data_IF_062741240290
#
_entry.id   IF_062741240290
#
_cell.length_a   1.000
_cell.length_b   1.000
_cell.length_c   1.000
_cell.angle_alpha   90.00
_cell.angle_beta   90.00
_cell.angle_gamma   90.00
#
_symmetry.space_group_name_H-M   'P 1'
#
loop_
_entity.id
_entity.type
_entity.pdbx_description
1 polymer ?
#
# COMPACT_ATOMS: atom_id res chain seq x y z
N UNK A 1 3.34 6.93 -24.62
CA UNK A 1 3.47 6.06 -23.33
C UNK A 1 2.42 6.58 -22.53
N UNK A 2 0.88 5.87 -22.94
CA UNK A 2 -0.01 6.58 -21.78
C UNK A 2 -0.29 6.07 -20.17
N UNK A 3 -0.40 7.19 -18.94
CA UNK A 3 -0.14 6.82 -18.05
C UNK A 3 -1.31 5.60 -17.45
N UNK A 4 -1.82 4.88 -18.40
CA UNK A 4 -2.40 3.51 -18.06
C UNK A 4 -1.52 2.30 -17.94
N UNK A 5 -1.13 2.54 -19.17
CA UNK A 5 0.04 0.48 -19.58
C UNK A 5 0.93 0.75 -18.34
N UNK A 6 1.63 2.06 -18.43
CA UNK A 6 2.61 1.87 -16.78
C UNK A 6 1.94 2.01 -16.04
N UNK A 7 0.71 1.77 -15.65
CA UNK A 7 0.33 1.27 -14.20
C UNK A 7 -0.19 0.22 -13.70
N UNK A 8 -0.27 -0.58 -14.90
CA UNK A 8 -0.44 -2.06 -15.22
C UNK A 8 0.78 -2.74 -14.95
N UNK A 9 1.72 -2.36 -15.46
CA UNK A 9 3.24 -2.95 -15.60
C UNK A 9 3.79 -2.61 -13.78
N UNK A 10 3.44 -1.64 -13.13
CA UNK A 10 3.70 -1.36 -11.89
C UNK A 10 2.62 -2.24 -11.34
N UNK A 11 1.91 -2.21 -11.95
CA UNK A 11 0.85 -3.39 -10.80
C UNK A 11 1.17 -4.92 -10.91
N UNK A 12 1.57 -5.24 -11.92
CA UNK A 12 1.87 -6.67 -12.18
C UNK A 12 3.37 -6.82 -11.54
N UNK A 13 4.47 -6.04 -11.07
CA UNK A 13 5.79 -6.10 -10.83
C UNK A 13 5.03 -5.93 -8.92
N UNK A 14 4.30 -5.13 -8.39
CA UNK A 14 3.97 -5.41 -7.22
C UNK A 14 3.30 -6.66 -6.81
N UNK A 15 2.15 -6.90 -7.95
CA UNK A 15 1.84 -8.68 -7.56
C UNK A 15 2.98 -9.50 -7.27
N UNK A 16 3.61 -9.60 -7.93
CA UNK A 16 5.03 -10.62 -8.22
C UNK A 16 5.79 -10.60 -7.31
N UNK A 17 5.63 -9.17 -6.52
CA UNK A 17 6.52 -9.10 -5.35
C UNK A 17 6.50 -10.01 -4.11
N UNK A 18 5.01 -9.19 -4.01
CA UNK A 18 4.32 -9.63 -3.21
C UNK A 18 3.95 -11.12 -2.62
N UNK A 19 3.22 -11.58 -3.83
CA UNK A 19 3.43 -12.82 -3.82
C UNK A 19 4.61 -14.29 -4.15
N UNK A 20 5.95 -13.18 -4.26
CA UNK A 20 7.27 -13.78 -4.83
C UNK A 20 7.41 -14.14 -3.11
N UNK A 21 6.97 -13.76 -1.72
CA UNK A 21 7.12 -13.16 -0.77
C UNK A 21 8.00 -12.49 -0.29
N UNK A 22 7.76 -11.46 -1.01
CA UNK A 22 8.86 -10.22 -0.11
C UNK A 22 7.82 -9.82 1.40
N UNK A 23 9.06 -9.92 2.50
CA UNK A 23 8.76 -9.17 3.55
C UNK A 23 7.91 -7.88 3.70
N UNK A 24 6.98 -7.67 4.77
CA UNK A 24 6.51 -6.54 4.30
C UNK A 24 6.21 -5.85 6.36
N UNK A 25 6.31 -4.77 6.50
CA UNK A 25 6.13 -4.42 7.68
C UNK A 25 4.61 -4.21 8.21
N UNK A 26 3.58 -5.67 7.76
CA UNK A 26 2.97 -5.16 8.02
C UNK A 26 2.26 -5.01 9.13
N UNK A 27 2.58 -5.27 10.30
CA UNK A 27 2.54 -4.91 11.54
C UNK A 27 3.97 -4.21 12.48
N UNK A 28 3.73 -3.86 13.29
CA UNK A 28 2.12 -3.16 13.96
C UNK A 28 1.64 -1.95 12.67
N UNK A 29 0.17 -2.07 12.96
CA UNK A 29 -0.68 -0.98 11.91
C UNK A 29 -0.49 0.36 12.81
N UNK A 30 -0.68 1.01 12.03
CA UNK A 30 -0.18 2.37 12.53
C UNK A 30 -1.46 3.39 13.32
N UNK A 31 -1.93 2.85 14.18
CA UNK A 31 -3.27 3.18 14.47
C UNK A 31 -3.24 4.23 14.78
N UNK A 32 -2.25 5.09 15.63
CA UNK A 32 -2.45 6.66 15.85
C UNK A 32 -2.02 7.53 15.03
N UNK A 33 -1.93 8.59 14.70
CA UNK A 33 -1.18 9.80 14.26
C UNK A 33 0.18 9.94 14.10
N UNK A 34 1.25 9.47 15.23
CA UNK A 34 2.27 9.78 15.99
C UNK A 34 3.05 8.43 14.64
N UNK A 35 2.06 7.09 14.67
CA UNK A 35 2.59 6.10 14.17
C UNK A 35 2.43 6.49 12.23
N UNK A 36 0.98 6.81 11.92
CA UNK A 36 1.26 7.56 10.97
C UNK A 36 2.38 8.27 10.51
N UNK A 37 3.21 9.62 11.48
CA UNK A 37 3.47 10.38 10.50
C UNK A 37 5.07 9.65 10.37
N UNK A 38 5.29 8.58 11.61
CA UNK A 38 6.49 7.65 11.55
C UNK A 38 6.75 7.09 10.08
N UNK A 39 5.92 6.60 9.27
CA UNK A 39 5.58 5.78 8.68
C UNK A 39 5.73 6.68 7.02
N UNK A 40 4.97 7.71 7.09
CA UNK A 40 5.01 8.85 5.90
C UNK A 40 6.51 9.16 6.10
N UNK A 41 7.03 9.58 7.34
CA UNK A 41 8.88 10.38 6.84
C UNK A 41 9.63 9.40 6.80
N UNK A 42 9.29 8.09 6.50
CA UNK A 42 9.93 6.90 5.83
C UNK A 42 9.67 6.59 5.08
N UNK A 43 8.23 6.57 4.38
CA UNK A 43 8.35 6.65 2.38
C UNK A 43 8.25 7.87 2.40
N UNK A 44 8.47 9.13 2.45
CA UNK A 44 9.61 10.22 2.30
C UNK A 44 11.16 10.22 1.56
N UNK A 45 11.82 9.34 2.74
CA UNK A 45 12.98 8.92 2.51
C UNK A 45 13.26 7.85 1.31
N UNK A 46 12.03 7.06 1.30
CA UNK A 46 12.14 6.11 0.60
C UNK A 46 12.22 6.77 -1.03
N UNK A 47 11.53 7.55 -2.02
CA UNK A 47 11.30 8.57 -2.85
C UNK A 47 10.79 7.20 -4.17
N UNK A 48 11.49 7.00 -4.97
CA UNK A 48 10.51 6.31 -5.87
C UNK A 48 10.80 4.99 -5.69
N UNK A 49 11.69 4.63 -4.72
CA UNK A 49 12.00 3.18 -4.89
C UNK A 49 10.65 2.12 -4.29
N UNK A 50 10.09 2.21 -5.38
CA UNK A 50 8.91 0.71 -4.81
C UNK A 50 9.14 -0.05 -4.19
N UNK A 51 10.41 -1.08 -4.08
CA UNK A 51 10.12 -2.32 -3.29
C UNK A 51 10.46 -1.77 -2.05
N UNK A 52 11.26 -0.38 -1.39
CA UNK A 52 11.22 -0.01 -0.33
C UNK A 52 9.73 0.35 0.48
N UNK A 53 8.84 1.29 -0.69
CA UNK A 53 7.79 1.65 -0.26
C UNK A 53 6.42 0.37 -0.09
N UNK A 54 6.95 -0.34 -0.56
CA UNK A 54 5.80 -2.03 -0.13
C UNK A 54 6.23 -2.07 1.27
N UNK A 55 7.36 -2.29 1.68
CA UNK A 55 8.40 -2.96 2.58
C UNK A 55 7.86 -1.91 3.91
N UNK A 56 8.00 -0.59 3.84
CA UNK A 56 7.45 0.52 5.04
C UNK A 56 6.49 0.40 5.07
N UNK A 57 5.29 0.65 4.17
CA UNK A 57 3.96 0.45 3.89
C UNK A 57 2.98 -0.41 4.26
N UNK A 58 4.06 -1.92 4.30
CA UNK A 58 3.49 -3.01 4.58
C UNK A 58 2.65 -3.41 4.39
N UNK A 59 2.44 -3.89 2.75
CA UNK A 59 1.56 -3.91 1.38
C UNK A 59 1.69 -5.45 1.73
N UNK A 60 0.20 -6.00 1.93
CA UNK A 60 -0.31 -7.53 1.79
C UNK A 60 -1.11 -7.89 0.77
N UNK A 61 -0.97 -8.94 0.09
CA UNK A 61 -1.47 -9.24 -1.09
C UNK A 61 -3.18 -10.03 -0.84
N UNK A 62 -3.38 -9.96 0.83
CA UNK A 62 -4.48 -10.19 1.18
C UNK A 62 -4.91 -9.30 2.38
N UNK A 63 -6.27 -9.35 2.56
CA UNK A 63 -7.13 -8.65 3.17
C UNK A 63 -6.19 -8.82 4.49
N UNK A 64 -5.97 -7.85 6.06
CA UNK A 64 -5.53 -7.83 6.89
C UNK A 64 -6.56 -7.42 8.19
N UNK A 65 -7.07 -8.86 9.40
CA UNK A 65 -7.70 -8.68 10.08
C UNK A 65 -7.01 -8.06 11.12
N UNK A 66 -7.60 -6.34 11.83
CA UNK A 66 -6.94 -5.84 12.66
C UNK A 66 -8.14 -4.94 13.28
N UNK A 67 -8.27 -4.83 14.25
CA UNK A 67 -9.10 -4.26 15.40
C UNK A 67 -10.60 -4.64 15.49
N UNK A 68 -11.15 -6.17 15.13
CA UNK A 68 -11.74 -6.34 14.52
C UNK A 68 -12.68 -6.13 13.42
N UNK A 69 -12.07 -5.60 12.34
CA UNK A 69 -12.62 -5.29 11.31
C UNK A 69 -11.17 -6.03 10.15
N UNK A 70 -11.91 -6.41 8.90
CA UNK A 70 -11.18 -6.48 7.87
C UNK A 70 -10.40 -5.30 7.28
N UNK A 71 -9.55 -5.03 6.68
CA UNK A 71 -9.12 -3.84 6.20
C UNK A 71 -8.33 -3.74 4.74
N UNK A 72 -9.08 -4.47 3.88
CA UNK A 72 -8.82 -4.33 2.03
C UNK A 72 -8.69 -3.13 1.79
N UNK A 73 -7.86 -2.47 0.29
CA UNK A 73 -7.49 -1.32 -0.12
C UNK A 73 -9.02 -0.78 -0.49
N UNK A 74 -9.89 -1.51 -0.85
CA UNK A 74 -10.82 -1.45 -1.56
C UNK A 74 -12.02 -0.54 -0.57
N UNK A 75 -11.91 -0.57 1.06
CA UNK A 75 -12.02 0.59 1.80
C UNK A 75 -11.60 1.41 2.56
N UNK A 76 -10.23 1.39 2.02
CA UNK A 76 -9.75 2.08 2.42
C UNK A 76 -9.74 4.19 1.73
N UNK A 77 -9.44 5.17 2.88
CA UNK A 77 -9.67 6.48 2.36
C UNK A 77 -9.28 6.85 1.37
N UNK A 78 -7.71 6.06 0.84
CA UNK A 78 -6.93 6.40 -0.29
C UNK A 78 -6.71 5.73 -1.24
N UNK A 79 -7.96 5.34 -1.37
CA UNK A 79 -8.11 4.06 -2.96
C UNK A 79 -9.36 4.64 -3.39
N UNK A 80 -8.69 4.60 -4.71
CA UNK A 80 -9.38 5.06 -5.95
C UNK A 80 -9.94 3.83 -6.90
N UNK A 81 -10.82 3.63 -6.42
CA UNK A 81 -11.97 2.21 -7.27
C UNK A 81 -11.82 2.61 -8.38
N UNK A 82 -11.77 3.42 -9.53
CA UNK A 82 -12.09 3.37 -10.81
C UNK A 82 -10.88 3.25 -11.26
N UNK A 83 -9.40 3.56 -10.46
CA UNK A 83 -8.53 3.55 -11.32
C UNK A 83 -7.40 2.28 -10.53
N UNK A 84 -8.30 1.64 -9.43
CA UNK A 84 -7.34 0.86 -8.58
C UNK A 84 -5.55 0.93 -8.37
N UNK A 85 -6.07 2.21 -7.44
CA UNK A 85 -4.96 3.44 -7.15
C UNK A 85 -4.97 3.37 -5.38
N UNK A 86 -3.62 2.97 -5.05
CA UNK A 86 -3.34 3.72 -3.78
C UNK A 86 -3.00 5.63 -3.82
N UNK A 87 -3.95 6.77 -3.65
CA UNK A 87 -3.81 7.98 -3.81
C UNK A 87 -2.96 8.77 -2.89
N UNK A 88 -2.50 8.06 -1.48
CA UNK A 88 -1.85 8.67 -0.69
C UNK A 88 -0.16 8.85 -1.64
N UNK A 89 0.00 10.33 -1.12
CA UNK A 89 0.94 10.97 -1.84
C UNK A 89 2.46 10.61 -1.98
N UNK A 90 2.86 10.03 -0.80
CA UNK A 90 4.01 8.84 -0.53
C UNK A 90 4.54 7.66 -1.10
N UNK A 91 2.93 7.06 -1.33
CA UNK A 91 2.71 5.49 -1.86
C UNK A 91 2.71 5.79 -3.44
N UNK A 92 1.30 6.23 -3.96
CA UNK A 92 1.24 6.82 -4.88
C UNK A 92 1.42 5.48 -5.81
N UNK A 93 0.65 4.39 -5.85
CA UNK A 93 1.07 2.61 -6.82
C UNK A 93 -0.62 2.52 -7.32
N UNK A 94 -0.24 2.00 -8.02
CA UNK A 94 -1.31 1.12 -8.29
C UNK A 94 -1.82 -0.22 -7.09
N UNK A 95 -2.77 -0.72 -6.60
CA UNK A 95 -3.63 -1.47 -6.11
C UNK A 95 -4.16 -2.25 -6.16
N UNK A 96 -4.50 -3.86 -5.50
CA UNK A 96 -5.86 -4.47 -6.15
C UNK A 96 -7.22 -4.20 -4.52
N UNK A 97 -8.02 -4.08 -4.96
CA UNK A 97 -8.94 -3.96 -3.74
C UNK A 97 -9.07 -4.91 -2.94
N UNK A 98 -8.68 -5.96 -2.35
CA UNK A 98 -8.34 -7.06 -2.02
C UNK A 98 -7.02 -7.01 -0.94
N UNK A 99 -5.77 -5.99 -1.65
CA UNK A 99 -5.09 -5.98 -0.60
C UNK A 99 -5.23 -4.79 0.38
N UNK A 100 -4.05 -5.21 1.65
CA UNK A 100 -3.86 -4.38 2.85
C UNK A 100 -2.64 -4.00 2.91
N UNK A 101 -2.32 -2.39 3.58
CA UNK A 101 -1.26 -1.89 4.04
C UNK A 101 -1.47 -1.48 5.18
N UNK A 102 0.01 -1.17 5.92
CA UNK A 102 -0.79 -1.09 7.67
C UNK A 102 -0.80 0.69 8.05
N UNK A 103 -0.86 1.25 7.08
CA UNK A 103 -1.67 2.93 6.57
C UNK A 103 -2.74 2.75 6.54
N UNK A 104 -3.99 1.46 6.40
CA UNK A 104 -4.79 1.28 6.01
C UNK A 104 -5.97 2.61 7.11
N UNK A 105 -7.36 2.99 6.70
CA UNK A 105 -7.48 4.26 7.45
C UNK A 105 -9.11 4.34 6.80
N UNK A 106 -9.89 4.66 7.48
CA UNK A 106 -11.52 5.25 7.30
C UNK A 106 -11.81 6.24 7.80
#
# INVERSE_FOLDING_TARGET
MTTTESNQEVLEEIRSLLQGGLETEAFPRADTHDAVMAVISRLRVAGDDLKAKLVIGGFTPHPVEHGGIEQPCETCMYYLVHRRFCELPELSVPVEPEWSCRLWRI
#
